data_IF_124016548694
#
_entry.id   IF_124016548694
#
_cell.length_a   1.000
_cell.length_b   1.000
_cell.length_c   1.000
_cell.angle_alpha   90.00
_cell.angle_beta   90.00
_cell.angle_gamma   90.00
#
_symmetry.space_group_name_H-M   'P 1'
#
loop_
_entity.id
_entity.type
_entity.pdbx_description
1 polymer ?
#
# COMPACT_ATOMS: atom_id res chain seq x y z
N UNK A 1 -3.69 -2.40 -18.83
CA UNK A 1 -3.67 -2.46 -17.22
C UNK A 1 -3.73 -1.32 -16.55
N UNK A 2 -4.17 -1.84 -15.24
CA UNK A 2 -5.00 -0.23 -14.42
C UNK A 2 -3.82 0.37 -13.37
N UNK A 3 -3.16 -0.78 -12.33
CA UNK A 3 -2.17 -0.22 -11.14
C UNK A 3 -1.25 -1.60 -11.22
N UNK A 4 -0.29 -1.45 -10.73
CA UNK A 4 0.81 -2.47 -10.08
C UNK A 4 1.08 -2.38 -8.66
N UNK A 5 1.20 -3.14 -7.66
CA UNK A 5 1.36 -3.43 -6.43
C UNK A 5 2.91 -3.77 -6.34
N UNK A 6 3.88 -3.01 -6.30
CA UNK A 6 5.18 -3.36 -6.05
C UNK A 6 6.05 -3.32 -4.78
N UNK A 7 7.04 -4.42 -3.98
CA UNK A 7 7.77 -4.12 -3.05
C UNK A 7 8.61 -3.74 -3.55
N UNK A 8 9.68 -2.92 -2.67
CA UNK A 8 10.42 -1.91 -3.11
C UNK A 8 11.42 -2.26 -1.39
N UNK A 9 12.98 -2.77 -1.78
CA UNK A 9 13.85 -1.95 -0.54
C UNK A 9 13.61 -0.74 -0.92
N UNK A 10 13.96 -0.11 0.60
CA UNK A 10 14.34 0.69 0.90
C UNK A 10 15.10 0.93 2.00
N UNK A 11 16.14 2.41 1.91
CA UNK A 11 17.30 2.20 3.28
C UNK A 11 16.08 3.63 4.21
N UNK A 12 16.11 2.81 5.30
CA UNK A 12 15.40 3.53 6.43
C UNK A 12 16.67 3.96 7.57
N UNK A 13 16.43 5.44 7.57
CA UNK A 13 17.37 5.67 9.22
C UNK A 13 16.62 5.51 10.15
N UNK A 14 17.27 5.39 11.26
CA UNK A 14 16.53 5.23 12.51
C UNK A 14 16.66 6.65 13.11
N UNK A 15 15.51 7.38 13.62
CA UNK A 15 16.09 8.52 14.25
C UNK A 15 16.63 8.63 15.69
N UNK A 16 16.76 7.56 16.35
CA UNK A 16 17.39 7.64 17.93
C UNK A 16 18.75 7.30 18.08
N UNK A 17 18.88 6.62 16.73
CA UNK A 17 20.80 5.70 16.32
C UNK A 17 21.36 6.46 15.41
N UNK A 18 20.40 6.99 14.58
CA UNK A 18 21.10 6.79 13.24
C UNK A 18 21.50 6.00 11.81
N UNK A 19 21.43 5.26 12.86
CA UNK A 19 21.22 3.56 11.68
C UNK A 19 20.66 3.51 10.65
N UNK A 20 21.65 2.90 9.23
CA UNK A 20 20.83 2.53 8.34
C UNK A 20 20.24 0.71 8.06
N UNK A 21 18.76 0.93 8.06
CA UNK A 21 18.51 -0.13 7.75
C UNK A 21 17.87 -0.35 6.50
N UNK A 22 17.77 -1.96 5.84
CA UNK A 22 17.18 -2.11 4.55
C UNK A 22 15.24 -2.15 5.18
N UNK A 23 14.39 -2.56 4.73
CA UNK A 23 13.54 -2.70 4.81
C UNK A 23 12.77 -2.80 3.28
N UNK A 24 11.89 -3.60 3.16
CA UNK A 24 11.20 -4.42 2.23
C UNK A 24 9.53 -3.65 2.56
N UNK A 25 9.40 -2.75 1.67
CA UNK A 25 7.95 -1.67 2.04
C UNK A 25 6.97 -2.14 0.49
N UNK A 26 5.71 -2.22 0.72
CA UNK A 26 4.66 -2.53 -0.20
C UNK A 26 4.46 -0.74 -1.01
N UNK A 27 4.54 -0.55 -1.90
CA UNK A 27 4.25 0.66 -3.04
C UNK A 27 3.02 0.29 -4.07
N UNK A 28 2.11 1.06 -4.47
CA UNK A 28 1.26 1.02 -5.15
C UNK A 28 1.54 2.30 -6.42
N UNK A 29 1.46 1.66 -7.67
CA UNK A 29 1.53 3.04 -8.82
C UNK A 29 0.04 2.55 -9.63
N UNK A 30 -0.14 3.90 -10.18
CA UNK A 30 -1.20 4.13 -10.67
C UNK A 30 -0.74 3.70 -12.33
N UNK A 31 -0.92 3.20 -13.07
CA UNK A 31 -0.62 3.53 -14.72
C UNK A 31 -1.30 4.03 -16.18
N UNK A 32 -1.62 5.05 -15.36
CA UNK A 32 -2.44 6.05 -16.24
C UNK A 32 -3.77 6.05 -16.53
N UNK A 33 -4.37 5.13 -15.61
CA UNK A 33 -5.65 4.17 -15.60
C UNK A 33 -6.57 5.54 -15.68
N UNK A 34 -7.76 5.07 -16.67
CA UNK A 34 -8.90 5.92 -17.05
C UNK A 34 -9.74 6.60 -16.06
N UNK A 35 -9.74 5.24 -15.11
CA UNK A 35 -10.82 5.93 -13.96
C UNK A 35 -9.93 5.46 -12.18
N UNK A 36 -8.86 5.92 -12.44
CA UNK A 36 -7.42 5.82 -11.22
C UNK A 36 -7.49 5.10 -10.41
N UNK A 37 -6.62 5.17 -9.73
CA UNK A 37 -6.65 4.65 -8.12
C UNK A 37 -6.71 4.86 -7.14
N UNK A 38 -7.82 4.40 -6.37
CA UNK A 38 -8.20 4.87 -4.90
C UNK A 38 -7.16 4.05 -3.84
N UNK A 39 -6.86 5.01 -2.46
CA UNK A 39 -6.21 4.30 -1.31
C UNK A 39 -6.88 5.38 -0.04
N UNK A 40 -7.50 4.93 0.47
CA UNK A 40 -8.66 5.58 1.71
C UNK A 40 -9.16 6.60 0.83
N UNK A 41 -10.05 6.14 0.17
CA UNK A 41 -10.84 7.09 -0.87
C UNK A 41 -10.51 7.81 -1.31
N UNK A 42 -9.17 8.52 -1.73
CA UNK A 42 -8.39 9.56 -2.20
C UNK A 42 -7.98 9.00 -3.68
N UNK A 43 -8.15 9.84 -4.33
CA UNK A 43 -7.40 9.61 -5.26
C UNK A 43 -5.13 9.38 -5.49
N UNK A 44 -4.99 8.80 -5.78
CA UNK A 44 -3.56 8.42 -5.89
C UNK A 44 -2.97 9.02 -7.39
N UNK A 45 -1.23 9.92 -7.39
CA UNK A 45 -0.82 10.46 -8.28
C UNK A 45 -1.00 9.20 -9.40
N UNK A 46 -0.99 9.60 -10.54
CA UNK A 46 -0.53 8.34 -11.78
C UNK A 46 0.82 8.35 -11.46
N UNK A 47 1.52 7.52 -12.32
CA UNK A 47 2.84 7.26 -13.04
C UNK A 47 3.54 8.06 -11.79
N UNK A 48 3.17 7.41 -10.25
CA UNK A 48 3.88 7.96 -9.18
C UNK A 48 3.51 6.71 -7.97
N UNK A 49 4.63 6.12 -7.55
CA UNK A 49 5.07 4.89 -6.48
C UNK A 49 4.42 5.60 -4.61
N UNK A 50 2.90 5.43 -4.74
CA UNK A 50 2.77 5.34 -3.35
C UNK A 50 2.66 4.69 -2.59
N UNK A 51 3.41 4.71 -1.36
CA UNK A 51 3.70 3.40 -0.13
C UNK A 51 2.45 3.38 0.41
N UNK A 52 2.18 1.95 0.49
CA UNK A 52 0.87 1.23 1.11
C UNK A 52 1.13 1.48 2.73
N UNK A 53 0.14 1.39 3.62
CA UNK A 53 0.14 0.90 5.05
C UNK A 53 -0.59 -0.18 5.03
N UNK A 54 -0.20 -0.86 6.56
CA UNK A 54 -1.21 -2.40 7.03
C UNK A 54 -2.75 -1.28 7.31
N UNK A 55 -4.11 -1.68 6.91
CA UNK A 55 -5.55 -1.96 6.90
C UNK A 55 -5.62 -0.80 6.05
N UNK A 56 -4.79 -0.32 4.91
CA UNK A 56 -5.11 0.84 3.69
C UNK A 56 -6.30 0.09 3.12
N UNK A 57 -7.53 0.85 2.48
CA UNK A 57 -8.23 0.44 1.54
C UNK A 57 -7.92 0.63 0.15
N UNK A 58 -7.88 -0.15 -0.84
CA UNK A 58 -7.26 0.22 -2.16
C UNK A 58 -8.71 0.20 -3.15
N UNK A 59 -8.57 0.70 -3.91
CA UNK A 59 -9.90 1.17 -4.98
C UNK A 59 -9.35 1.07 -6.22
N UNK A 60 -10.03 0.17 -7.51
CA UNK A 60 -9.78 0.36 -8.95
C UNK A 60 -11.10 0.91 -9.62
N UNK A 61 -11.00 2.42 -9.93
CA UNK A 61 -11.89 2.94 -10.54
C UNK A 61 -13.13 2.93 -9.70
N UNK A 62 -13.72 2.53 -10.55
CA UNK A 62 -15.52 2.12 -9.63
C UNK A 62 -15.73 0.67 -9.95
N UNK A 63 -14.78 -0.09 -9.40
CA UNK A 63 -15.14 -1.08 -9.24
C UNK A 63 -15.85 -1.11 -7.58
N UNK A 64 -17.06 -2.95 -7.96
CA UNK A 64 -17.41 -2.62 -6.84
C UNK A 64 -16.56 -3.42 -5.33
N UNK A 65 -15.37 -3.65 -5.64
CA UNK A 65 -14.51 -4.58 -4.90
C UNK A 65 -13.61 -3.04 -3.89
N UNK A 66 -13.65 -3.50 -3.24
CA UNK A 66 -12.77 -2.84 -2.05
C UNK A 66 -11.30 -3.87 -1.64
N UNK A 67 -9.89 -3.39 -1.91
CA UNK A 67 -8.83 -4.16 -1.34
C UNK A 67 -8.60 -3.78 -0.08
N UNK A 68 -8.20 -4.76 1.04
CA UNK A 68 -7.36 -4.05 2.12
C UNK A 68 -6.06 -4.76 2.38
N UNK A 69 -5.27 -4.27 2.74
CA UNK A 69 -4.24 -4.19 2.90
C UNK A 69 -3.87 -5.04 4.13
N UNK A 70 -3.16 -6.15 4.46
CA UNK A 70 -3.55 -6.80 6.00
C UNK A 70 -1.76 -6.97 5.96
N UNK A 71 -1.23 -6.95 7.14
CA UNK A 71 0.03 -7.92 7.63
C UNK A 71 -0.26 -9.35 8.50
N UNK A 72 0.47 -9.94 8.02
CA UNK A 72 0.29 -11.10 8.87
C UNK A 72 -0.04 -11.01 10.25
N UNK A 73 0.43 -10.20 10.87
CA UNK A 73 0.24 -10.16 12.53
C UNK A 73 -0.97 -9.10 12.86
N UNK A 74 -1.63 -8.50 12.30
CA UNK A 74 -3.24 -8.01 12.10
C UNK A 74 -4.49 -8.98 11.58
N UNK A 75 -4.37 -9.93 10.13
CA UNK A 75 -4.74 -10.89 10.18
C UNK A 75 -4.87 -12.13 10.99
N UNK A 76 -3.74 -12.07 12.38
CA UNK A 76 -3.58 -13.09 13.01
C UNK A 76 -4.93 -12.69 14.15
N UNK A 77 -4.67 -11.32 14.64
CA UNK A 77 -5.34 -10.83 15.86
C UNK A 77 -6.82 -10.88 15.35
N UNK A 78 -7.47 -10.74 14.04
CA UNK A 78 -8.68 -10.32 13.48
C UNK A 78 -9.62 -11.83 13.47
N UNK A 79 -8.94 -12.89 13.14
CA UNK A 79 -8.98 -14.26 13.41
C UNK A 79 -9.74 -14.56 14.89
N UNK A 80 -8.77 -14.30 15.36
CA UNK A 80 -8.80 -15.01 17.19
C UNK A 80 -9.81 -13.74 18.05
N UNK A 81 -10.13 -12.40 17.54
CA UNK A 81 -11.06 -12.03 18.02
C UNK A 81 -12.59 -11.95 16.98
N UNK A 82 -12.97 -13.30 15.72
CA UNK A 82 -14.02 -13.26 15.56
C UNK A 82 -15.28 -14.73 15.50
#
# INVERSE_FOLDING_TARGET
>A
QHAVLQFRQVSVTDENTGEKKSEVKPYIIDLESTNHTFVNKAEIPTSRYVELRPSDVIKFGFSTRDYVLIHEDEAELSAELS
#
